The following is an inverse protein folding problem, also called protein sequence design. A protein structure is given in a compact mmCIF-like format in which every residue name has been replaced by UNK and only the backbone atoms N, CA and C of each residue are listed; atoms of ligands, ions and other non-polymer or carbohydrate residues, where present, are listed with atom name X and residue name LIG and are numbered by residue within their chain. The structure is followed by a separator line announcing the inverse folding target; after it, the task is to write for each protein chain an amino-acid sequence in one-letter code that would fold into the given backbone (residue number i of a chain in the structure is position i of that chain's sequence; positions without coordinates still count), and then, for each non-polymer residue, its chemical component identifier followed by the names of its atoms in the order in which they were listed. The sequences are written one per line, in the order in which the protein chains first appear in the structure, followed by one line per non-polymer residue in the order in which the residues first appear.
data_IF_330444886197
#
_entry.id   IF_330444886197
#
_cell.length_a   1.000
_cell.length_b   1.000
_cell.length_c   1.000
_cell.angle_alpha   90.00
_cell.angle_beta   90.00
_cell.angle_gamma   90.00
#
_symmetry.space_group_name_H-M   'P 1'
#
loop_
_entity.id
_entity.type
_entity.pdbx_description
1 polymer ?
#
# COMPACT_ATOMS: atom_id res chain seq x y z
N UNK A 1 28.44 16.80 -41.34
CA UNK A 1 27.36 16.02 -42.27
C UNK A 1 26.64 15.28 -40.94
N UNK A 2 26.85 14.08 -41.08
CA UNK A 2 26.06 12.74 -40.26
C UNK A 2 25.67 13.10 -39.09
N UNK A 3 26.33 13.98 -38.07
CA UNK A 3 25.69 14.49 -37.18
C UNK A 3 24.47 15.62 -37.23
N UNK A 4 24.90 16.28 -38.36
CA UNK A 4 23.26 16.79 -38.79
C UNK A 4 22.42 16.19 -39.41
N UNK A 5 22.50 14.78 -40.39
CA UNK A 5 21.47 14.05 -40.61
C UNK A 5 20.65 13.82 -39.55
N UNK A 6 21.32 13.40 -38.47
CA UNK A 6 20.71 12.01 -37.31
C UNK A 6 20.12 13.47 -36.29
N UNK A 7 20.46 14.87 -36.23
CA UNK A 7 19.98 15.36 -35.43
C UNK A 7 18.73 16.02 -36.61
N UNK A 8 18.75 16.40 -37.80
CA UNK A 8 17.56 17.09 -38.72
C UNK A 8 16.31 15.51 -38.90
N UNK A 9 16.91 14.45 -38.88
CA UNK A 9 15.71 13.09 -38.68
C UNK A 9 16.36 11.52 -38.09
N UNK A 10 15.97 11.70 -37.13
CA UNK A 10 16.68 10.75 -35.41
C UNK A 10 16.38 9.07 -36.31
N UNK A 11 15.21 9.20 -37.20
CA UNK A 11 14.93 7.22 -37.46
C UNK A 11 15.62 7.33 -38.82
N UNK A 12 15.83 8.07 -39.64
CA UNK A 12 16.46 7.77 -40.97
C UNK A 12 17.98 7.88 -40.63
N UNK A 13 18.45 8.47 -39.71
CA UNK A 13 20.03 8.49 -39.29
C UNK A 13 19.94 7.31 -38.63
N UNK A 14 19.38 6.50 -37.46
CA UNK A 14 19.24 5.13 -36.78
C UNK A 14 19.35 3.95 -37.83
N UNK A 15 18.37 4.34 -39.09
CA UNK A 15 18.70 3.17 -39.56
C UNK A 15 20.01 3.30 -40.71
N UNK A 16 20.23 4.08 -40.88
CA UNK A 16 21.78 4.31 -41.56
C UNK A 16 22.31 3.52 -40.68
N UNK A 17 22.67 4.28 -39.72
CA UNK A 17 23.82 3.74 -38.84
C UNK A 17 23.70 2.18 -38.42
N UNK A 18 22.50 1.84 -38.43
CA UNK A 18 22.50 0.09 -38.13
C UNK A 18 22.92 -0.48 -39.77
N UNK A 19 22.59 0.32 -40.78
CA UNK A 19 23.26 -0.64 -41.80
C UNK A 19 25.07 -0.44 -41.71
N UNK A 20 25.72 0.79 -41.67
CA UNK A 20 26.57 1.03 -41.35
C UNK A 20 27.79 0.64 -40.54
N UNK A 21 26.82 0.47 -39.12
CA UNK A 21 27.38 -0.61 -37.82
C UNK A 21 28.18 -1.94 -38.13
N UNK A 22 27.03 -2.82 -39.19
CA UNK A 22 26.64 -4.06 -39.34
C UNK A 22 27.33 -3.87 -40.72
N UNK A 23 28.10 -3.18 -41.58
CA UNK A 23 28.73 -3.37 -42.55
C UNK A 23 29.49 -4.63 -42.78
N UNK A 24 29.25 -5.70 -43.50
CA UNK A 24 30.30 -6.58 -44.18
C UNK A 24 31.38 -6.40 -44.28
N UNK A 25 32.00 -5.15 -44.47
CA UNK A 25 33.37 -4.80 -44.84
C UNK A 25 34.03 -4.15 -43.59
N UNK A 26 34.95 -4.85 -43.09
CA UNK A 26 35.73 -4.66 -41.72
C UNK A 26 36.03 -3.17 -41.72
N UNK A 27 36.71 -2.72 -42.69
CA UNK A 27 37.96 -1.71 -42.73
C UNK A 27 36.31 -0.33 -42.75
N UNK A 28 35.38 -0.84 -43.18
CA UNK A 28 33.90 0.51 -43.49
C UNK A 28 33.82 0.59 -41.81
N UNK A 29 33.34 -0.77 -40.91
CA UNK A 29 32.47 -0.38 -39.93
C UNK A 29 33.50 -0.06 -39.03
N UNK A 30 34.80 -0.30 -38.73
CA UNK A 30 36.01 0.58 -38.11
C UNK A 30 35.84 1.98 -38.12
N UNK A 31 36.24 2.05 -39.59
CA UNK A 31 35.80 3.56 -40.25
C UNK A 31 35.01 4.51 -39.48
N UNK A 32 33.28 3.81 -39.90
CA UNK A 32 32.62 4.04 -39.14
C UNK A 32 32.11 4.47 -37.94
N UNK A 33 32.64 3.57 -36.94
CA UNK A 33 32.50 3.45 -35.49
C UNK A 33 33.76 4.40 -34.76
N UNK A 34 34.97 4.85 -35.88
CA UNK A 34 35.94 5.39 -35.46
C UNK A 34 35.33 6.78 -35.35
N UNK A 35 34.92 7.56 -36.12
CA UNK A 35 33.99 8.20 -36.79
C UNK A 35 32.96 8.64 -35.72
N UNK A 36 31.95 7.52 -35.93
CA UNK A 36 31.20 7.87 -34.49
C UNK A 36 31.55 8.29 -32.95
N UNK A 37 32.85 7.53 -32.55
CA UNK A 37 33.07 7.58 -31.27
C UNK A 37 33.66 9.11 -31.25
N UNK A 38 34.28 9.38 -32.55
CA UNK A 38 34.80 11.50 -32.64
C UNK A 38 33.73 12.02 -32.35
N UNK A 39 32.33 12.14 -32.43
CA UNK A 39 31.05 12.60 -32.41
C UNK A 39 30.87 12.57 -31.13
N UNK A 40 31.17 11.53 -30.23
CA UNK A 40 30.68 11.18 -29.33
C UNK A 40 31.34 12.18 -28.56
N UNK A 41 32.63 11.92 -28.70
CA UNK A 41 33.89 12.87 -27.49
C UNK A 41 33.37 14.29 -28.04
N UNK A 42 33.28 14.32 -28.77
CA UNK A 42 32.98 15.77 -29.34
C UNK A 42 31.98 16.78 -28.59
N UNK A 43 31.51 16.08 -27.52
CA UNK A 43 30.30 16.46 -27.22
C UNK A 43 29.13 16.60 -27.38
N UNK A 44 28.64 16.40 -29.01
CA UNK A 44 27.40 16.58 -29.68
C UNK A 44 26.08 16.49 -28.66
N UNK A 45 25.97 17.08 -28.22
CA UNK A 45 24.58 17.10 -27.40
C UNK A 45 23.25 16.78 -28.74
N UNK A 46 22.48 16.02 -29.07
CA UNK A 46 21.55 15.55 -29.22
C UNK A 46 20.33 16.54 -29.35
N UNK A 47 19.81 17.39 -29.81
CA UNK A 47 18.70 18.34 -29.55
C UNK A 47 17.78 17.42 -29.65
N UNK A 48 17.13 16.29 -28.57
CA UNK A 48 16.50 15.79 -27.74
C UNK A 48 15.57 17.10 -27.99
N UNK A 49 14.32 17.57 -29.20
CA UNK A 49 13.02 18.02 -28.57
C UNK A 49 12.88 18.44 -26.84
N UNK A 50 13.10 19.54 -26.56
CA UNK A 50 12.53 19.76 -25.15
C UNK A 50 11.36 19.23 -24.66
N UNK A 51 10.29 18.73 -25.85
CA UNK A 51 9.12 17.80 -26.05
C UNK A 51 9.50 16.64 -25.74
N UNK A 52 10.46 16.26 -25.84
CA UNK A 52 10.53 14.43 -25.09
C UNK A 52 11.63 14.22 -24.16
N UNK A 53 12.51 15.10 -23.57
CA UNK A 53 13.13 14.43 -22.22
C UNK A 53 11.64 14.23 -21.04
N UNK A 54 11.83 13.30 -20.41
CA UNK A 54 10.31 13.73 -19.28
C UNK A 54 10.98 14.60 -18.11
N UNK A 55 10.43 15.68 -18.02
CA UNK A 55 10.70 17.00 -17.53
C UNK A 55 10.84 16.30 -16.17
N UNK A 56 10.18 15.11 -15.60
CA UNK A 56 10.54 14.75 -13.97
C UNK A 56 11.65 13.70 -13.78
N UNK A 57 12.69 13.95 -14.77
CA UNK A 57 13.83 12.43 -15.16
C UNK A 57 14.56 12.85 -13.51
N UNK A 58 15.14 14.00 -13.58
CA UNK A 58 16.12 14.50 -12.09
C UNK A 58 15.07 13.95 -11.15
N UNK A 59 14.12 14.20 -10.90
CA UNK A 59 13.25 14.14 -9.91
C UNK A 59 12.66 13.08 -9.69
N UNK A 60 12.35 12.05 -10.52
CA UNK A 60 12.87 10.72 -9.97
C UNK A 60 13.68 10.30 -9.92
N UNK A 61 15.07 10.43 -10.44
CA UNK A 61 16.21 9.72 -9.82
C UNK A 61 16.39 10.19 -8.33
N UNK A 62 15.99 11.17 -7.43
CA UNK A 62 15.88 11.66 -6.09
C UNK A 62 15.12 10.88 -5.53
N UNK A 63 13.67 10.93 -5.95
CA UNK A 63 12.57 10.05 -5.43
C UNK A 63 12.94 8.27 -5.65
N UNK A 64 13.57 7.44 -6.36
CA UNK A 64 14.04 6.62 -6.52
C UNK A 64 15.53 5.80 -5.96
N UNK A 65 15.93 7.13 -5.54
CA UNK A 65 17.07 7.20 -4.70
C UNK A 65 17.07 5.51 -3.73
N UNK A 66 18.06 4.38 -3.77
CA UNK A 66 17.80 3.15 -2.85
C UNK A 66 17.73 3.68 -1.60
N UNK A 67 17.93 4.60 -0.78
CA UNK A 67 17.89 4.91 0.52
C UNK A 67 16.48 5.77 0.77
N UNK A 68 15.70 5.64 -0.24
CA UNK A 68 14.56 6.30 0.00
C UNK A 68 13.95 7.89 0.61
N UNK A 69 15.06 8.62 1.06
CA UNK A 69 15.70 9.95 1.71
C UNK A 69 14.73 10.52 1.60
N UNK A 70 13.85 11.15 0.49
CA UNK A 70 13.08 11.98 0.06
C UNK A 70 11.37 11.83 0.72
N UNK A 71 11.56 10.68 -0.32
CA UNK A 71 10.12 10.31 0.66
C UNK A 71 9.33 9.54 1.71
N UNK A 72 11.21 9.27 2.52
CA UNK A 72 10.98 8.89 3.97
C UNK A 72 10.59 10.36 4.87
N UNK A 73 11.26 11.33 4.41
CA UNK A 73 11.36 12.20 5.15
C UNK A 73 9.91 13.50 4.93
N UNK A 74 9.63 13.58 3.33
CA UNK A 74 8.23 13.72 2.84
C UNK A 74 7.43 13.06 3.84
N UNK A 75 7.18 11.70 4.17
CA UNK A 75 6.44 11.35 4.44
C UNK A 75 6.30 11.49 6.40
N UNK A 76 7.82 12.00 7.23
CA UNK A 76 8.14 12.12 8.32
C UNK A 76 6.71 13.33 8.83
N UNK A 77 7.03 14.41 7.80
CA UNK A 77 6.66 15.59 8.60
C UNK A 77 5.28 16.39 7.52
N UNK A 78 4.62 15.02 7.30
CA UNK A 78 3.55 15.27 6.49
C UNK A 78 2.19 15.44 7.28
N UNK A 79 1.31 15.85 7.40
CA UNK A 79 0.37 16.10 8.34
C UNK A 79 -0.32 15.24 8.04
N UNK A 80 -1.11 14.99 9.12
CA UNK A 80 -2.12 13.47 9.00
C UNK A 80 -3.62 13.94 8.02
N UNK A 81 -3.72 15.01 7.93
CA UNK A 81 -4.73 15.27 6.86
C UNK A 81 -4.34 14.89 5.81
N UNK A 82 -3.06 15.19 5.10
CA UNK A 82 -2.71 14.92 3.96
C UNK A 82 -2.13 13.36 3.77
N UNK A 83 -1.56 12.50 4.92
CA UNK A 83 -1.25 11.63 5.09
C UNK A 83 -1.80 10.49 3.80
N UNK A 84 -3.08 10.36 4.32
CA UNK A 84 -3.16 8.99 3.11
C UNK A 84 -3.50 9.52 1.88
N UNK A 85 -3.62 10.95 1.10
CA UNK A 85 -3.24 11.09 0.15
C UNK A 85 -2.05 11.08 -0.31
N UNK A 86 -0.86 11.33 0.06
CA UNK A 86 0.15 11.30 -0.21
C UNK A 86 0.53 9.61 -0.09
N UNK A 87 0.38 8.81 0.79
CA UNK A 87 0.79 7.13 0.87
C UNK A 87 -0.12 6.44 -0.32
N UNK A 88 -1.35 7.12 -0.80
CA UNK A 88 -2.05 6.64 -2.34
C UNK A 88 -1.21 6.74 -3.07
N UNK A 89 -0.47 8.06 -3.40
CA UNK A 89 -0.18 8.63 -4.49
C UNK A 89 1.74 7.91 -4.52
N UNK A 90 2.11 7.41 -3.40
CA UNK A 90 3.33 6.86 -3.47
C UNK A 90 3.01 5.67 -4.02
N UNK A 91 2.64 4.57 -3.57
CA UNK A 91 1.85 3.35 -3.76
C UNK A 91 1.48 3.82 -5.37
N UNK A 92 1.20 4.21 -5.89
CA UNK A 92 0.54 4.19 -7.41
C UNK A 92 1.95 4.42 -8.04
N UNK A 93 2.46 5.88 -7.76
CA UNK A 93 4.15 5.81 -8.38
C UNK A 93 4.90 4.97 -8.23
N UNK A 94 4.72 4.12 -6.96
CA UNK A 94 6.08 3.02 -6.98
C UNK A 94 5.93 1.72 -7.64
N UNK A 95 4.64 1.73 -7.64
CA UNK A 95 3.80 0.38 -8.25
C UNK A 95 4.01 0.35 -9.64
N UNK A 96 3.86 1.38 -10.63
CA UNK A 96 4.21 1.86 -11.92
C UNK A 96 5.57 1.81 -12.25
N UNK A 97 6.31 1.68 -11.14
CA UNK A 97 8.08 1.56 -11.55
C UNK A 97 8.70 0.42 -10.48
N UNK A 98 7.41 -0.53 -10.51
CA UNK A 98 7.73 -2.12 -9.89
C UNK A 98 8.69 -2.19 -8.97
N UNK A 99 8.58 -1.18 -8.00
CA UNK A 99 9.12 -0.95 -6.97
C UNK A 99 8.65 -0.63 -5.09
N UNK A 100 7.17 -0.36 -5.49
CA UNK A 100 6.56 -0.18 -4.35
C UNK A 100 6.67 -1.51 -2.96
N UNK A 101 7.49 -2.24 -3.21
CA UNK A 101 8.07 -3.53 -1.80
C UNK A 101 8.88 -2.83 -1.31
N UNK A 102 9.84 -2.21 -2.08
CA UNK A 102 10.97 -1.64 -1.40
C UNK A 102 10.55 0.06 -0.20
N UNK A 103 9.81 0.16 -1.14
CA UNK A 103 9.51 1.26 -0.44
C UNK A 103 8.67 1.24 1.13
N UNK A 104 7.52 0.05 0.61
CA UNK A 104 7.18 -0.36 1.84
C UNK A 104 7.79 -1.18 2.84
N UNK A 105 8.95 -2.11 2.57
CA UNK A 105 9.61 -2.63 3.51
C UNK A 105 10.91 -1.22 4.04
N UNK A 106 10.88 -0.71 3.70
CA UNK A 106 12.18 0.97 3.82
C UNK A 106 11.40 1.40 5.06
N UNK A 107 10.18 1.60 4.58
CA UNK A 107 9.18 2.51 5.74
C UNK A 107 8.48 1.44 6.30
N UNK A 108 8.75 0.08 6.78
CA UNK A 108 8.78 -0.76 8.11
C UNK A 108 10.03 -0.97 8.62
N UNK A 109 11.16 -0.83 8.01
CA UNK A 109 12.46 -0.72 9.03
C UNK A 109 12.92 0.76 9.51
N UNK A 110 12.11 1.55 9.08
CA UNK A 110 12.26 3.40 9.79
C UNK A 110 11.51 2.95 10.69
N UNK A 111 9.97 2.67 10.45
CA UNK A 111 9.71 2.80 12.12
C UNK A 111 9.58 1.54 13.07
N UNK A 112 10.30 0.59 12.59
CA UNK A 112 10.79 -0.61 13.60
C UNK A 112 11.92 0.00 14.19
N UNK A 113 12.63 0.73 13.51
CA UNK A 113 14.51 1.28 13.96
C UNK A 113 13.34 2.44 14.84
N UNK A 114 12.85 3.37 14.98
CA UNK A 114 12.63 4.27 15.68
C UNK A 114 11.70 3.99 16.88
N UNK A 115 10.81 2.69 16.94
CA UNK A 115 10.12 2.27 18.11
C UNK A 115 11.20 1.77 19.00
N UNK A 116 10.27 2.55 20.34
CA UNK A 116 11.12 1.52 21.61
C UNK A 116 10.58 0.41 22.37
N UNK A 117 9.19 0.06 22.18
CA UNK A 117 8.77 -0.76 22.50
C UNK A 117 7.63 -1.48 21.61
N UNK A 118 7.71 -2.72 21.81
CA UNK A 118 6.96 -3.79 21.10
C UNK A 118 5.16 -3.24 21.45
N UNK A 119 5.12 -2.93 22.29
CA UNK A 119 3.46 -2.40 22.32
C UNK A 119 2.95 -0.83 21.55
N UNK A 120 4.09 -0.50 21.29
CA UNK A 120 3.96 0.55 20.23
C UNK A 120 3.90 1.21 19.32
N UNK A 121 4.86 -0.57 18.85
CA UNK A 121 4.80 -0.32 16.94
C UNK A 121 3.58 -0.62 16.05
N UNK A 122 3.46 -0.13 15.30
CA UNK A 122 2.20 -0.43 14.40
C UNK A 122 1.29 0.41 15.28
N UNK A 123 0.77 1.59 16.37
CA UNK A 123 -0.14 1.46 17.17
C UNK A 123 -0.79 2.83 16.66
N UNK A 124 0.12 3.96 16.32
CA UNK A 124 0.10 4.99 15.64
C UNK A 124 -0.12 4.81 14.12
N UNK A 125 -1.33 6.12 13.79
CA UNK A 125 -1.32 6.29 12.67
C UNK A 125 0.14 7.17 11.68
N UNK A 126 0.69 5.89 11.34
CA UNK A 126 2.08 5.66 11.06
C UNK A 126 1.98 5.95 9.35
N UNK A 127 3.17 6.17 9.19
CA UNK A 127 3.22 6.04 7.60
C UNK A 127 3.24 4.44 6.80
N UNK A 128 4.43 4.01 7.34
CA UNK A 128 4.17 2.83 7.34
C UNK A 128 2.77 1.73 7.32
N UNK A 129 2.40 2.22 8.06
CA UNK A 129 0.86 1.73 8.58
C UNK A 129 -0.06 2.14 7.36
N UNK A 130 0.00 2.87 6.96
CA UNK A 130 -0.61 3.92 6.03
C UNK A 130 -0.36 3.84 4.02
N UNK A 131 0.81 3.19 3.91
CA UNK A 131 1.00 2.77 2.68
C UNK A 131 0.74 1.57 2.66
N UNK A 132 0.91 0.48 3.70
CA UNK A 132 0.30 -0.65 4.05
C UNK A 132 -1.18 -0.97 3.78
N UNK A 133 -2.17 0.09 4.15
CA UNK A 133 -3.49 0.20 3.78
C UNK A 133 -3.85 0.67 2.25
N UNK A 134 -2.92 1.26 1.65
CA UNK A 134 -3.27 1.86 0.42
C UNK A 134 -2.56 0.71 -0.14
N UNK A 135 -1.84 0.18 -0.25
CA UNK A 135 -1.73 -1.37 -1.13
C UNK A 135 -2.55 -2.33 -1.03
N UNK A 136 -2.93 -2.64 0.56
CA UNK A 136 -3.85 -3.52 0.33
C UNK A 136 -5.47 -2.99 -0.79
N UNK A 137 -5.34 -1.70 -0.74
CA UNK A 137 -6.62 -1.17 -1.45
C UNK A 137 -6.40 -1.58 -2.84
N UNK A 138 -5.32 -1.08 -3.06
CA UNK A 138 -4.86 -1.05 -4.58
C UNK A 138 -5.17 -2.33 -5.15
N UNK A 139 -4.31 -3.09 -4.26
CA UNK A 139 -4.54 -4.79 -5.23
C UNK A 139 -5.49 -5.84 -3.94
N UNK A 140 -5.82 -5.71 -3.51
CA UNK A 140 -6.08 -6.46 -2.37
C UNK A 140 -8.08 -7.32 -2.75
N UNK A 141 -8.48 -6.09 -3.89
CA UNK A 141 -9.97 -6.81 -3.53
C UNK A 141 -10.49 -7.86 -3.87
N UNK A 142 -9.67 -8.17 -5.13
CA UNK A 142 -10.06 -9.82 -5.10
C UNK A 142 -10.16 -10.87 -4.33
N UNK A 143 -8.91 -10.98 -3.11
CA UNK A 143 -8.45 -11.64 -2.13
C UNK A 143 -9.61 -11.54 -1.57
N UNK A 144 -10.06 -9.96 -0.84
CA UNK A 144 -11.39 -9.71 -0.11
C UNK A 144 -12.54 -10.82 -0.36
N UNK A 145 -13.14 -10.20 -1.91
CA UNK A 145 -14.10 -11.20 -2.34
C UNK A 145 -14.06 -12.46 -2.41
N UNK A 146 -12.71 -13.14 -2.09
CA UNK A 146 -12.71 -14.91 -1.78
C UNK A 146 -12.87 -15.01 -0.14
N UNK A 147 -11.93 -14.22 0.48
CA UNK A 147 -11.61 -14.42 1.64
C UNK A 147 -12.93 -13.85 2.82
N UNK A 148 -13.30 -12.66 2.84
CA UNK A 148 -14.43 -12.56 3.44
C UNK A 148 -15.82 -12.40 2.50
N UNK A 149 -16.07 -12.10 2.01
CA UNK A 149 -17.16 -11.97 0.65
C UNK A 149 -18.02 -13.28 0.98
N UNK A 150 -17.87 -14.79 1.35
CA UNK A 150 -18.87 -15.16 1.05
C UNK A 150 -20.18 -15.21 2.65
N UNK A 151 -19.30 -15.31 3.64
CA UNK A 151 -19.97 -15.45 4.57
C UNK A 151 -20.82 -13.56 5.18
N UNK A 152 -20.15 -12.44 4.10
CA UNK A 152 -20.97 -11.09 4.27
C UNK A 152 -22.06 -10.96 3.27
N UNK A 153 -21.91 -12.21 2.15
CA UNK A 153 -23.06 -12.35 1.42
C UNK A 153 -24.07 -12.93 2.27
N UNK A 154 -23.54 -13.83 2.27
CA UNK A 154 -24.32 -14.95 3.49
C UNK A 154 -25.27 -14.60 5.14
N UNK A 155 -24.79 -13.48 5.34
CA UNK A 155 -25.54 -12.40 6.46
C UNK A 155 -26.34 -11.56 5.80
N UNK A 156 -25.75 -10.86 4.88
CA UNK A 156 -26.51 -9.85 4.06
C UNK A 156 -27.88 -10.30 3.65
N UNK A 157 -27.99 -11.69 2.76
CA UNK A 157 -29.07 -12.83 2.19
C UNK A 157 -30.11 -13.14 3.26
N UNK A 158 -29.59 -13.51 4.26
CA UNK A 158 -29.80 -14.63 5.65
C UNK A 158 -30.14 -13.57 6.66
N UNK A 159 -30.65 -12.50 6.79
CA UNK A 159 -30.42 -11.69 8.38
C UNK A 159 -30.83 -12.43 9.55
N UNK A 160 -29.77 -13.13 10.51
CA UNK A 160 -30.48 -13.49 11.23
C UNK A 160 -30.18 -13.11 12.39
N UNK A 161 -30.61 -12.95 13.60
CA UNK A 161 -30.52 -12.80 14.82
C UNK A 161 -29.09 -12.29 15.41
N UNK A 162 -28.50 -11.80 15.86
CA UNK A 162 -26.79 -11.35 16.54
C UNK A 162 -26.59 -10.69 17.58
N UNK A 163 -27.87 -9.89 17.74
CA UNK A 163 -27.65 -8.89 18.94
C UNK A 163 -27.46 -9.85 20.38
N UNK A 164 -26.40 -9.09 21.00
CA UNK A 164 -25.94 -10.57 22.18
C UNK A 164 -25.39 -9.15 23.11
N UNK A 165 -25.76 -8.07 23.02
CA UNK A 165 -25.91 -7.04 24.20
C UNK A 165 -27.53 -7.41 24.82
N UNK A 166 -27.66 -7.80 26.29
CA UNK A 166 -28.90 -8.52 26.44
C UNK A 166 -29.56 -6.48 26.64
N UNK A 167 -28.91 -5.85 27.05
CA UNK A 167 -30.28 -4.17 26.73
C UNK A 167 -30.19 -3.94 25.75
N UNK A 168 -30.20 -4.69 24.41
CA UNK A 168 -30.54 -4.07 23.27
C UNK A 168 -31.26 -5.44 22.54
N UNK A 169 -31.46 -6.43 23.19
CA UNK A 169 -32.10 -7.23 23.06
C UNK A 169 -33.65 -7.03 22.24
N UNK A 170 -33.83 -7.27 21.18
CA UNK A 170 -35.41 -7.24 20.47
C UNK A 170 -36.55 -7.96 21.26
N UNK A 171 -37.78 -7.80 21.40
CA UNK A 171 -38.87 -8.49 21.98
C UNK A 171 -38.55 -10.08 21.48
N UNK A 172 -38.88 -11.49 22.53
CA UNK A 172 -39.20 -12.34 21.44
C UNK A 172 -37.46 -12.58 20.64
N UNK A 173 -36.40 -12.09 21.18
CA UNK A 173 -34.97 -13.52 20.92
C UNK A 173 -34.33 -13.86 21.92
N UNK A 174 -33.56 -14.97 21.52
CA UNK A 174 -32.87 -15.38 22.80
C UNK A 174 -31.67 -15.38 22.26
N UNK A 175 -30.85 -14.92 23.83
CA UNK A 175 -29.23 -14.57 23.45
C UNK A 175 -28.42 -15.98 23.72
N UNK A 176 -29.33 -17.13 24.17
CA UNK A 176 -28.75 -18.38 23.72
C UNK A 176 -28.46 -18.98 21.80
N UNK A 177 -29.25 -18.62 20.90
CA UNK A 177 -29.49 -18.34 19.73
C UNK A 177 -28.67 -17.31 19.06
N UNK A 178 -29.23 -16.26 19.88
CA UNK A 178 -27.90 -15.19 19.28
C UNK A 178 -26.77 -15.44 19.10
N UNK A 179 -25.80 -15.92 19.89
CA UNK A 179 -24.74 -16.15 20.32
C UNK A 179 -24.37 -17.49 19.43
N UNK A 180 -25.10 -18.33 19.25
CA UNK A 180 -24.51 -19.26 18.62
C UNK A 180 -24.31 -18.86 17.06
N UNK A 181 -25.53 -18.22 16.54
CA UNK A 181 -25.47 -17.14 15.17
C UNK A 181 -24.12 -16.81 15.39
N UNK A 182 -23.60 -15.67 16.24
CA UNK A 182 -22.71 -15.02 16.06
C UNK A 182 -20.97 -16.38 16.04
N UNK A 183 -21.09 -17.44 16.84
CA UNK A 183 -20.11 -18.36 16.87
C UNK A 183 -19.93 -18.97 15.29
N UNK A 184 -20.83 -19.35 14.99
CA UNK A 184 -21.39 -19.97 13.86
C UNK A 184 -20.65 -19.02 12.48
N UNK A 185 -21.03 -17.71 12.16
CA UNK A 185 -20.40 -17.14 11.67
C UNK A 185 -18.96 -16.72 11.76
N UNK A 186 -18.38 -16.36 13.31
CA UNK A 186 -17.24 -16.00 12.96
C UNK A 186 -16.58 -17.38 12.51
N UNK A 187 -17.21 -18.48 13.20
CA UNK A 187 -16.11 -19.82 12.70
C UNK A 187 -16.26 -19.92 10.83
N UNK A 188 -16.86 -19.47 10.35
CA UNK A 188 -17.36 -19.13 8.90
C UNK A 188 -16.49 -18.45 8.23
N UNK A 189 -16.66 -17.06 8.94
CA UNK A 189 -15.08 -15.85 8.61
C UNK A 189 -14.08 -17.13 8.29
N UNK A 190 -13.65 -17.34 9.79
CA UNK A 190 -12.27 -18.22 10.22
C UNK A 190 -12.04 -19.30 8.66
N UNK A 191 -12.39 -19.97 8.78
CA UNK A 191 -12.93 -21.01 7.53
C UNK A 191 -12.22 -20.75 6.26
N UNK A 192 -12.99 -19.50 6.07
CA UNK A 192 -13.00 -18.43 4.79
C UNK A 192 -11.82 -17.83 4.70
N UNK A 193 -11.10 -17.75 5.22
CA UNK A 193 -10.16 -16.92 5.65
C UNK A 193 -9.35 -17.68 5.90
N UNK A 194 -8.89 -18.64 6.28
CA UNK A 194 -8.14 -19.71 6.47
C UNK A 194 -7.64 -20.61 4.73
N UNK A 195 -8.79 -20.83 4.09
CA UNK A 195 -9.14 -21.50 3.09
C UNK A 195 -8.77 -20.65 2.14
N UNK A 196 -8.65 -19.27 2.01
CA UNK A 196 -8.56 -18.39 0.93
C UNK A 196 -6.81 -17.94 1.03
N UNK A 197 -6.40 -18.14 2.19
CA UNK A 197 -4.94 -17.97 2.61
C UNK A 197 -4.12 -18.52 0.77
N UNK A 198 -4.01 -19.26 0.23
CA UNK A 198 -3.12 -19.60 -0.88
C UNK A 198 -3.59 -18.27 -2.35
N UNK A 199 -4.54 -18.29 -2.42
CA UNK A 199 -5.31 -16.66 -3.51
C UNK A 199 -4.50 -15.16 -2.58
N UNK A 200 -3.89 -15.56 -1.85
CA UNK A 200 -3.16 -14.27 -0.86
C UNK A 200 -2.48 -13.69 -2.06
N UNK A 201 -2.00 -12.26 -2.49
CA UNK A 201 -0.94 -11.72 -3.78
C UNK A 201 0.28 -12.11 -3.01
N UNK A 202 1.04 -12.06 -3.81
CA UNK A 202 2.25 -12.47 -3.43
C UNK A 202 2.76 -11.79 -2.65
N UNK A 203 3.06 -9.88 -3.28
CA UNK A 203 3.03 -9.22 -2.79
C UNK A 203 2.95 -8.41 -0.69
N UNK A 204 1.66 -9.32 -0.98
CA UNK A 204 0.81 -9.45 0.59
C UNK A 204 2.01 -10.02 1.70
N UNK A 205 1.92 -11.88 1.01
CA UNK A 205 3.09 -12.84 1.49
C UNK A 205 4.26 -11.91 1.74
N UNK A 206 4.80 -11.62 0.58
CA UNK A 206 6.29 -10.97 1.09
C UNK A 206 6.11 -9.63 2.21
N UNK A 207 5.39 -8.74 2.47
CA UNK A 207 5.16 -8.02 3.45
C UNK A 207 5.30 -8.92 4.68
N UNK A 208 3.97 -9.51 4.77
CA UNK A 208 4.27 -10.88 6.06
C UNK A 208 5.56 -11.39 6.74
N UNK A 209 6.23 -11.90 5.65
CA UNK A 209 7.17 -12.62 5.89
C UNK A 209 8.29 -11.76 6.13
N UNK A 210 8.51 -10.59 5.43
CA UNK A 210 9.34 -9.08 6.00
C UNK A 210 9.29 -8.80 7.19
N UNK A 211 7.58 -8.28 7.56
CA UNK A 211 7.27 -7.83 8.84
C UNK A 211 7.63 -8.92 9.88
N UNK A 212 7.81 -10.48 9.72
CA UNK A 212 8.21 -11.27 10.70
C UNK A 212 9.39 -11.51 10.90
N UNK A 213 10.28 -10.62 10.08
CA UNK A 213 11.69 -11.11 10.49
C UNK A 213 12.30 -9.54 10.85
N UNK A 214 11.89 -8.46 9.94
CA UNK A 214 12.30 -7.54 11.16
C UNK A 214 11.38 -6.99 12.46
N UNK A 215 10.68 -7.00 12.05
CA UNK A 215 10.03 -7.28 13.73
C UNK A 215 10.48 -8.51 15.26
N UNK A 216 10.69 -9.79 14.23
CA UNK A 216 11.45 -10.92 15.29
C UNK A 216 13.08 -10.46 15.64
N UNK A 217 13.52 -9.88 14.51
CA UNK A 217 14.67 -9.10 14.93
C UNK A 217 14.64 -8.32 16.14
N UNK A 218 13.58 -7.53 15.72
CA UNK A 218 13.68 -6.60 16.88
C UNK A 218 13.12 -6.82 18.31
N UNK A 219 12.38 -7.00 18.31
CA UNK A 219 10.70 -7.69 19.17
C UNK A 219 10.59 -9.31 19.22
N UNK A 220 11.50 -9.89 19.46
CA UNK A 220 11.18 -11.21 19.63
C UNK A 220 10.05 -11.75 20.36
N UNK A 221 8.90 -12.34 19.32
CA UNK A 221 7.49 -12.61 20.06
C UNK A 221 6.09 -11.84 19.35
N UNK A 222 6.88 -10.59 18.82
CA UNK A 222 5.56 -9.39 18.51
C UNK A 222 5.10 -9.97 16.90
N UNK A 223 6.03 -10.84 16.42
CA UNK A 223 6.14 -10.74 14.71
C UNK A 223 4.23 -11.06 14.35
N UNK A 224 3.75 -12.13 15.31
CA UNK A 224 2.25 -12.70 14.75
C UNK A 224 1.95 -11.39 15.47
N UNK A 225 1.95 -10.86 16.35
CA UNK A 225 1.08 -9.31 16.74
C UNK A 225 1.45 -8.29 15.22
N UNK A 226 2.74 -7.81 14.55
CA UNK A 226 2.69 -7.21 13.76
C UNK A 226 1.56 -7.86 12.41
N UNK A 227 1.89 -9.18 11.99
CA UNK A 227 1.00 -9.90 11.03
C UNK A 227 -0.29 -9.34 11.16
N UNK A 228 -0.76 -9.72 12.29
CA UNK A 228 -2.03 -9.67 12.93
C UNK A 228 -3.02 -7.67 12.66
N UNK A 229 -1.69 -6.94 12.69
CA UNK A 229 -1.76 -5.61 12.88
C UNK A 229 -1.84 -5.10 11.14
N UNK A 230 -1.41 -5.95 10.65
CA UNK A 230 -1.40 -5.78 8.55
C UNK A 230 -2.60 -6.20 8.10
N UNK A 231 -3.09 -7.63 8.25
CA UNK A 231 -3.69 -8.72 7.82
C UNK A 231 -5.16 -8.75 8.40
N UNK A 232 -5.09 -8.71 9.91
CA UNK A 232 -6.34 -8.60 10.22
C UNK A 232 -7.03 -7.15 10.32
N UNK A 233 -6.29 -6.23 11.70
CA UNK A 233 -6.77 -5.31 11.80
C UNK A 233 -6.72 -4.01 10.49
N UNK A 234 -5.71 -3.89 9.82
CA UNK A 234 -5.49 -2.81 8.67
C UNK A 234 -6.64 -3.37 7.01
N UNK A 235 -6.66 -4.26 7.06
CA UNK A 235 -6.98 -5.20 5.80
C UNK A 235 -8.67 -6.03 5.86
N UNK A 236 -8.30 -7.01 6.84
CA UNK A 236 -9.94 -8.01 6.74
C UNK A 236 -11.08 -7.19 7.04
N UNK A 237 -11.17 -6.80 8.50
CA UNK A 237 -11.49 -6.83 9.61
C UNK A 237 -11.91 -6.01 9.37
N UNK A 238 -11.67 -4.31 8.64
CA UNK A 238 -12.30 -2.71 7.99
C UNK A 238 -12.85 -3.60 7.12
N UNK A 239 -12.62 -4.66 6.35
CA UNK A 239 -13.32 -4.85 4.88
C UNK A 239 -14.64 -5.82 5.18
N UNK A 240 -14.84 -6.58 6.60
CA UNK A 240 -16.13 -7.10 6.95
C UNK A 240 -16.96 -5.78 7.40
N UNK A 241 -16.86 -4.76 8.45
CA UNK A 241 -17.48 -3.87 8.76
C UNK A 241 -17.86 -2.25 7.59
N UNK A 242 -17.38 -2.70 6.58
CA UNK A 242 -17.90 -2.42 6.02
C UNK A 242 -17.53 -2.02 4.23
N UNK A 243 -18.01 -3.62 4.01
CA UNK A 243 -17.96 -3.81 2.62
C UNK A 243 -17.64 -3.94 1.47
N UNK A 244 -18.72 -2.31 1.48
CA UNK A 244 -19.24 -1.18 0.40
C UNK A 244 -17.95 -0.25 0.12
N UNK A 245 -17.60 0.05 1.15
CA UNK A 245 -16.55 1.07 1.23
C UNK A 245 -14.94 0.24 0.60
N UNK A 246 -14.78 -1.30 1.09
CA UNK A 246 -13.87 -2.05 0.22
C UNK A 246 -14.02 -2.86 -1.06
N UNK A 247 -15.60 -2.52 -1.50
CA UNK A 247 -15.98 -3.24 -2.90
C UNK A 247 -15.79 -4.79 -2.68
N UNK A 248 -15.95 -5.27 -1.67
CA UNK A 248 -16.25 -6.85 -1.71
C UNK A 248 -17.94 -6.87 -2.01
N UNK A 249 -18.66 -6.08 -1.46
CA UNK A 249 -20.11 -5.77 -2.20
C UNK A 249 -20.10 -4.43 -3.02
N UNK A 250 -21.10 -4.66 -4.08
CA UNK A 250 -21.69 -3.68 -4.84
C UNK A 250 -22.79 -2.47 -4.69
N UNK A 251 -23.47 -2.64 -3.36
CA UNK A 251 -24.29 -2.25 -2.93
C UNK A 251 -24.58 -1.74 -1.23
N UNK A 252 -24.66 -0.55 -1.01
CA UNK A 252 -24.22 -0.38 0.38
C UNK A 252 -25.78 -0.80 1.17
N UNK A 253 -24.86 -1.43 2.47
CA UNK A 253 -25.81 -1.55 3.45
C UNK A 253 -26.60 -0.77 4.09
N UNK A 254 -27.84 -1.04 3.65
CA UNK A 254 -29.20 0.21 4.44
C UNK A 254 -29.58 -0.59 5.48
N UNK A 255 -29.32 -1.65 5.67
CA UNK A 255 -29.78 -2.66 7.18
C UNK A 255 -28.78 -1.80 8.32
N UNK A 256 -29.54 -1.89 9.49
CA UNK A 256 -29.01 -1.39 10.61
C UNK A 256 -28.39 -3.02 10.98
N UNK A 257 -29.27 -3.96 11.50
CA UNK A 257 -29.25 -5.26 12.02
C UNK A 257 -27.95 -5.66 11.16
N UNK A 258 -27.84 -5.99 9.77
CA UNK A 258 -27.11 -6.44 9.35
C UNK A 258 -25.44 -6.29 9.65
N UNK A 259 -25.31 -4.51 9.88
CA UNK A 259 -24.20 -3.81 10.08
C UNK A 259 -23.96 -4.25 11.20
N UNK A 260 -24.69 -4.22 12.62
CA UNK A 260 -24.50 -4.67 13.92
C UNK A 260 -23.82 -5.76 13.95
N UNK A 261 -24.61 -6.58 13.36
CA UNK A 261 -24.29 -8.54 13.22
C UNK A 261 -22.84 -8.27 12.93
N UNK A 262 -22.35 -7.52 12.08
CA UNK A 262 -20.87 -7.71 11.03
C UNK A 262 -20.03 -7.29 11.93
N UNK A 263 -20.19 -6.03 12.78
CA UNK A 263 -19.76 -5.49 13.76
C UNK A 263 -19.42 -6.51 14.92
N UNK A 264 -20.06 -7.10 15.33
CA UNK A 264 -20.07 -7.77 16.39
C UNK A 264 -19.13 -8.92 16.22
N UNK A 265 -19.56 -9.92 14.72
CA UNK A 265 -18.84 -10.69 14.59
C UNK A 265 -17.54 -10.44 14.55
N UNK A 266 -17.23 -9.22 13.65
CA UNK A 266 -15.47 -8.50 13.55
C UNK A 266 -15.18 -8.36 14.61
N UNK A 267 -15.92 -7.96 15.91
CA UNK A 267 -14.91 -8.21 17.21
C UNK A 267 -14.43 -8.93 17.58
N UNK A 268 -15.17 -10.28 17.69
CA UNK A 268 -14.32 -11.55 17.77
C UNK A 268 -13.58 -12.06 17.42
N UNK A 269 -13.43 -11.84 15.63
CA UNK A 269 -12.35 -12.26 14.65
C UNK A 269 -11.26 -11.03 15.28
N UNK A 270 -11.36 -10.55 15.65
CA UNK A 270 -10.02 -9.22 16.15
C UNK A 270 -9.80 -9.78 17.07
N UNK A 271 -10.35 -10.12 18.14
CA UNK A 271 -10.13 -10.34 19.45
C UNK A 271 -9.44 -11.50 19.80
N UNK A 272 -10.01 -12.63 18.48
CA UNK A 272 -8.94 -13.97 18.27
C UNK A 272 -7.28 -13.47 17.71
N UNK A 273 -7.84 -12.29 16.53
CA UNK A 273 -6.36 -12.33 15.65
C UNK A 273 -5.32 -11.62 16.66
N UNK A 274 -6.07 -10.77 17.54
CA UNK A 274 -4.97 -9.91 18.91
C UNK A 274 -4.49 -10.95 19.54
N UNK A 275 -4.94 -12.51 19.92
CA UNK A 275 -4.91 -13.32 20.75
C UNK A 275 -5.58 -12.92 21.89
N UNK A 276 -6.54 -12.21 22.52
CA UNK A 276 -6.59 -11.38 23.89
C UNK A 276 -8.48 -11.90 24.27
N UNK A 277 -8.66 -11.91 25.11
CA UNK A 277 -10.25 -12.15 25.95
C UNK A 277 -10.95 -11.10 25.88
N UNK A 278 -12.05 -10.57 26.01
CA UNK A 278 -13.21 -10.45 25.98
C UNK A 278 -13.59 -10.07 27.44
N UNK A 279 -12.81 -9.00 28.39
CA UNK A 279 -12.90 -8.23 29.59
C UNK A 279 -13.73 -7.18 29.86
N UNK A 280 -13.54 -6.29 28.93
CA UNK A 280 -14.22 -4.81 28.88
C UNK A 280 -15.26 -4.69 28.15
N UNK A 281 -15.97 -5.83 27.72
CA UNK A 281 -17.59 -5.92 27.21
C UNK A 281 -18.04 -7.38 27.51
N UNK A 282 -18.81 -7.05 28.72
CA UNK A 282 -19.11 -8.42 29.93
C UNK A 282 -20.19 -9.21 28.71
N UNK A 283 -20.52 -8.60 27.62
CA UNK A 283 -21.87 -9.29 26.89
C UNK A 283 -20.97 -10.11 25.69
N UNK A 284 -19.94 -9.88 25.75
CA UNK A 284 -19.12 -10.78 24.35
C UNK A 284 -18.16 -11.91 25.16
N UNK A 285 -18.25 -11.87 27.05
CA UNK A 285 -17.32 -13.18 27.64
C UNK A 285 -18.04 -14.25 26.93
N UNK A 286 -18.88 -14.51 26.57
CA UNK A 286 -19.61 -15.86 26.16
C UNK A 286 -18.64 -16.42 25.13
N UNK A 287 -18.17 -15.78 24.29
CA UNK A 287 -17.11 -15.85 22.99
C UNK A 287 -15.65 -16.40 24.05
N UNK A 288 -15.60 -16.11 24.85
CA UNK A 288 -14.04 -15.96 25.05
C UNK A 288 -13.52 -17.85 24.81
N UNK A 289 -14.25 -18.52 25.10
CA UNK A 289 -14.14 -20.45 24.80
C UNK A 289 -13.84 -20.76 23.67
N UNK A 290 -14.51 -19.76 22.16
CA UNK A 290 -14.69 -19.85 21.15
C UNK A 290 -12.49 -19.26 20.50
N UNK A 291 -12.79 -17.80 21.45
CA UNK A 291 -10.99 -17.55 21.13
C UNK A 291 -9.99 -18.49 21.52
N UNK A 292 -9.79 -19.22 22.92
CA UNK A 292 -9.46 -20.17 23.36
C UNK A 292 -8.61 -21.07 22.12
N UNK A 293 -9.97 -21.70 22.02
CA UNK A 293 -10.16 -22.87 21.00
C UNK A 293 -9.48 -22.88 19.85
N UNK A 294 -9.37 -21.32 18.98
CA UNK A 294 -8.91 -21.39 17.44
C UNK A 294 -7.57 -20.45 17.81
N UNK A 295 -7.07 -20.08 18.89
CA UNK A 295 -5.96 -19.60 18.60
C UNK A 295 -4.77 -20.24 18.23
N UNK A 296 -4.71 -21.81 18.46
CA UNK A 296 -3.17 -22.34 17.76
C UNK A 296 -3.94 -22.32 16.30
N UNK A 297 -4.75 -22.20 15.99
CA UNK A 297 -4.78 -21.76 14.29
C UNK A 297 -4.91 -20.69 13.41
N UNK A 298 -4.89 -19.42 14.35
CA UNK A 298 -4.62 -18.26 13.76
C UNK A 298 -3.20 -17.95 13.91
N UNK A 299 -2.64 -18.33 14.77
CA UNK A 299 -0.94 -18.59 14.81
C UNK A 299 -0.63 -19.53 13.49
N UNK A 300 -0.59 -20.18 13.43
CA UNK A 300 -0.53 -21.12 12.17
C UNK A 300 -1.06 -20.42 10.73
N UNK A 301 -1.81 -19.44 10.32
CA UNK A 301 -2.51 -18.94 9.70
C UNK A 301 -1.21 -17.48 9.37
N UNK A 302 -0.52 -17.33 10.86
CA UNK A 302 -0.15 -15.91 10.40
C UNK A 302 1.21 -16.85 10.15
N UNK A 303 1.60 -18.04 10.20
CA UNK A 303 3.18 -18.48 10.08
C UNK A 303 2.88 -18.76 8.32
N UNK A 304 2.10 -19.12 7.84
CA UNK A 304 1.22 -19.92 6.58
C UNK A 304 1.57 -18.11 5.95
N UNK A 305 0.90 -17.08 6.72
CA UNK A 305 0.44 -15.67 5.44
C UNK A 305 2.38 -15.19 5.32
N UNK A 306 3.06 -15.36 6.51
CA UNK A 306 4.43 -15.21 6.02
C UNK A 306 5.64 -16.04 5.24
N UNK A 307 4.81 -17.17 4.75
CA UNK A 307 5.34 -17.94 3.64
C UNK A 307 5.24 -17.63 2.19
N UNK A 308 6.15 -17.43 1.23
CA UNK A 308 6.11 -16.88 0.23
C UNK A 308 5.94 -18.21 -0.45
N UNK A 309 4.80 -18.74 -1.13
CA UNK A 309 4.64 -19.71 -1.93
C UNK A 309 5.49 -19.78 -3.36
N UNK A 310 5.87 -20.64 -4.12
CA UNK A 310 6.83 -20.75 -5.04
C UNK A 310 6.33 -19.89 -6.25
N UNK A 311 4.76 -20.07 -6.66
CA UNK A 311 3.93 -19.23 -7.12
C UNK A 311 2.72 -18.65 -6.68
N UNK A 312 3.06 -17.22 -6.29
CA UNK A 312 2.18 -16.60 -5.78
C UNK A 312 0.65 -16.12 -6.88
N UNK A 313 -0.07 -15.78 -6.42
CA UNK A 313 -0.94 -15.26 -7.37
C UNK A 313 -0.39 -13.78 -7.80
N UNK A 314 -0.24 -13.19 -8.93
CA UNK A 314 0.28 -12.46 -9.97
C UNK A 314 -0.64 -11.54 -9.98
N UNK A 315 -0.48 -10.32 -9.65
CA UNK A 315 -1.74 -9.06 -9.52
C UNK A 315 -0.69 -7.94 -10.73
N UNK A 316 -0.98 -7.99 -12.11
CA UNK A 316 -0.34 -6.84 -12.77
C UNK A 316 -1.28 -5.33 -12.89
N UNK A 317 -0.91 -4.41 -12.38
CA UNK A 317 -1.70 -2.96 -12.91
C UNK A 317 -1.03 -2.51 -13.77
N UNK A 318 -1.91 -1.68 -14.86
CA UNK A 318 -1.25 -1.21 -16.34
C UNK A 318 -1.64 0.33 -15.42
N UNK A 319 -0.67 0.81 -15.68
CA UNK A 319 -0.79 2.33 -15.61
C UNK A 319 -0.57 4.05 -17.09
N UNK A 320 -1.57 4.49 -16.99
CA UNK A 320 -1.28 5.19 -18.52
C UNK A 320 -0.31 5.85 -18.32
N UNK A 321 0.53 6.41 -19.23
CA UNK A 321 1.50 7.66 -19.35
C UNK A 321 1.23 9.27 -18.66
N UNK A 322 -0.26 9.45 -18.99
CA UNK A 322 -0.81 10.71 -18.64
C UNK A 322 -1.20 10.30 -17.00
N UNK A 323 -1.58 8.91 -16.61
CA UNK A 323 -1.48 8.98 -14.70
C UNK A 323 0.10 9.07 -14.27
N UNK A 324 1.00 8.41 -14.81
CA UNK A 324 2.44 8.20 -14.59
C UNK A 324 2.36 10.02 -14.49
N UNK A 325 2.52 10.22 -15.39
CA UNK A 325 2.89 12.56 -15.52
C UNK A 325 2.21 12.82 -14.28
N UNK A 326 0.79 13.25 -14.25
CA UNK A 326 -0.26 13.11 -13.23
C UNK A 326 0.29 12.97 -11.46
N UNK A 327 0.43 11.95 -11.65
CA UNK A 327 1.10 11.46 -10.43
C UNK A 327 2.33 11.98 -9.71
N UNK A 328 3.10 11.99 -10.71
CA UNK A 328 4.43 12.64 -10.91
C UNK A 328 3.99 14.44 -10.47
N UNK A 329 3.24 14.64 -10.78
CA UNK A 329 3.30 16.27 -10.98
C UNK A 329 2.29 16.59 -9.80
N UNK A 330 1.63 15.61 -9.08
CA UNK A 330 1.15 15.71 -7.95
C UNK A 330 2.08 15.95 -6.77
N UNK A 331 2.73 14.40 -6.83
CA UNK A 331 4.31 14.35 -5.97
C UNK A 331 5.38 15.70 -6.11
N UNK A 332 5.63 16.26 -6.77
CA UNK A 332 6.29 17.22 -7.13
C UNK A 332 5.48 18.55 -6.06
N UNK A 333 4.07 18.19 -6.49
CA UNK A 333 3.50 19.87 -5.35
C UNK A 333 3.65 19.01 -4.18
N UNK A 334 3.37 17.69 -3.77
CA UNK A 334 3.94 18.01 -2.14
C UNK A 334 4.90 17.94 -1.38
N UNK A 335 6.13 17.82 -2.37
CA UNK A 335 7.51 18.23 -1.94
C UNK A 335 7.55 19.57 -2.07
N UNK A 336 7.07 20.22 -2.71
CA UNK A 336 7.47 21.69 -3.17
C UNK A 336 6.59 22.47 -2.06
N UNK A 337 5.21 22.26 -0.89
CA UNK A 337 4.74 22.49 -0.12
C UNK A 337 5.51 22.15 1.18
N UNK A 338 5.78 20.65 1.37
CA UNK A 338 6.65 20.27 2.28
C UNK A 338 8.53 20.85 2.52
N UNK A 339 8.97 21.36 1.56
CA UNK A 339 10.01 21.85 1.31
C UNK A 339 10.84 22.59 2.71
N UNK A 340 9.72 23.68 3.36
CA UNK A 340 11.02 24.19 4.35
C UNK A 340 10.68 23.23 5.80
N UNK A 341 9.64 22.27 5.95
CA UNK A 341 9.52 21.18 7.07
C UNK A 341 10.56 20.26 6.47
N UNK A 342 10.85 19.48 5.73
CA UNK A 342 12.06 18.54 5.37
C UNK A 342 13.27 19.64 5.58
N UNK A 343 13.16 20.17 5.03
CA UNK A 343 14.34 21.15 5.45
C UNK A 343 14.60 21.08 7.08
N UNK A 344 14.01 21.48 7.64
CA UNK A 344 13.96 21.69 9.14
C UNK A 344 14.39 20.15 9.90
N UNK A 345 13.22 19.20 9.21
CA UNK A 345 14.00 17.84 9.67
C UNK A 345 15.41 17.19 9.34
N UNK A 346 15.94 17.53 8.20
CA UNK A 346 17.09 17.21 7.97
C UNK A 346 18.23 17.96 8.91
N UNK A 347 17.65 19.23 9.02
CA UNK A 347 18.27 19.97 9.91
C UNK A 347 18.82 19.30 11.61
N UNK A 348 17.77 19.12 11.67
CA UNK A 348 17.52 17.48 13.18
C UNK A 348 17.96 16.61 13.14
N UNK A 349 18.36 15.77 12.23
CA UNK A 349 18.68 14.33 12.09
C UNK A 349 20.00 14.10 11.52
N UNK A 350 21.23 13.93 12.53
CA UNK A 350 22.09 14.20 11.66
C UNK A 350 22.73 12.79 10.67
N UNK A 351 22.35 11.80 10.75
CA UNK A 351 22.19 10.73 9.65
C UNK A 351 21.53 11.55 8.33
N UNK A 352 20.86 12.04 8.18
CA UNK A 352 20.04 12.77 6.78
C UNK A 352 21.11 13.98 6.53
N UNK A 353 21.66 14.44 7.02
CA UNK A 353 22.87 15.18 6.53
C UNK A 353 23.99 14.77 6.06
N UNK A 354 24.38 13.58 6.23
CA UNK A 354 25.50 12.98 5.38
C UNK A 354 25.44 12.81 4.24
N UNK A 355 24.13 12.75 3.65
CA UNK A 355 23.59 12.67 2.24
C UNK A 355 23.61 14.30 1.44
N UNK A 356 23.42 14.46 0.62
CA UNK A 356 23.32 15.61 -0.40
C UNK A 356 21.94 15.74 -0.91
N UNK A 357 20.61 15.08 -0.56
CA UNK A 357 20.18 14.49 -1.32
C UNK A 357 19.06 15.88 -1.33
N UNK A 358 18.64 16.58 -0.66
CA UNK A 358 17.98 17.70 -0.55
C UNK A 358 18.50 18.61 -0.87
N UNK A 359 19.63 19.07 -1.04
CA UNK A 359 20.39 19.62 -1.68
C UNK A 359 20.52 19.85 -3.31
N UNK A 360 20.05 19.01 -3.57
CA UNK A 360 19.53 17.61 -5.09
C UNK A 360 18.43 18.37 -5.45
N UNK A 361 17.79 18.06 -4.59
CA UNK A 361 16.18 18.17 -4.46
C UNK A 361 15.67 19.45 -4.86
N UNK A 362 15.96 20.04 -3.84
CA UNK A 362 15.76 21.79 -3.83
C UNK A 362 16.43 22.77 -5.32
N UNK A 363 17.30 22.28 -5.61
CA UNK A 363 17.66 22.57 -7.75
C UNK A 363 16.65 22.34 -8.28
N UNK A 364 16.19 20.64 -8.19
CA UNK A 364 15.57 20.04 -9.16
C UNK A 364 14.43 20.69 -8.87
N UNK A 365 13.65 21.31 -7.70
CA UNK A 365 12.55 21.73 -7.69
C UNK A 365 12.50 23.13 -8.12
N UNK A 366 13.48 23.51 -7.99
CA UNK A 366 13.49 25.69 -8.64
C UNK A 366 13.51 25.59 -9.79
N UNK A 367 14.33 23.77 -10.89
CA UNK A 367 14.68 24.25 -11.76
C UNK A 367 13.10 23.53 -12.74
N UNK A 368 11.98 22.77 -12.38
CA UNK A 368 11.25 22.64 -12.26
C UNK A 368 9.71 23.54 -12.34
N UNK A 369 9.95 24.26 -11.38
CA UNK A 369 9.35 25.71 -11.63
C UNK A 369 7.63 25.51 -10.60
N UNK A 370 6.94 25.89 -10.87
CA UNK A 370 5.77 26.32 -10.19
C UNK A 370 4.92 24.39 -10.72
N UNK A 371 4.48 24.04 -9.80
CA UNK A 371 4.07 22.44 -9.20
C UNK A 371 2.96 22.65 -10.17
N UNK A 372 2.11 21.82 -10.93
CA UNK A 372 0.75 21.74 -11.02
C UNK A 372 0.43 21.67 -9.74
N UNK A 373 -1.42 22.66 -9.89
CA UNK A 373 -2.27 22.24 -8.87
C UNK A 373 -3.04 20.59 -8.85
N UNK A 374 -2.83 20.29 -7.60
CA UNK A 374 -3.02 18.84 -7.92
C UNK A 374 -4.74 18.91 -8.52
N UNK A 375 -5.31 18.24 -9.21
CA UNK A 375 -6.80 18.47 -9.32
C UNK A 375 -7.37 18.02 -8.95
N UNK A 376 -8.67 19.02 -8.18
CA UNK A 376 -9.43 18.38 -7.53
C UNK A 376 -10.60 17.53 -7.99
N UNK A 377 -10.80 17.47 -9.31
CA UNK A 377 -11.45 16.69 -9.94
C UNK A 377 -10.79 15.45 -9.86
N UNK A 378 -12.21 14.99 -9.18
CA UNK A 378 -11.71 13.17 -9.61
C UNK A 378 -11.21 12.66 -10.87
N UNK A 379 -9.85 12.52 -10.94
CA UNK A 379 -10.05 11.67 -11.75
C UNK A 379 -10.48 10.52 -12.37
N UNK A 380 -10.61 10.35 -13.53
CA UNK A 380 -11.69 9.79 -14.77
C UNK A 380 -10.48 8.55 -15.41
N UNK A 381 -9.74 7.80 -13.73
CA UNK A 381 -9.64 6.58 -14.05
C UNK A 381 -10.31 5.55 -13.16
N UNK A 382 -10.73 4.75 -14.21
CA UNK A 382 -10.68 2.87 -13.45
C UNK A 382 -9.79 2.81 -14.09
N UNK A 383 -8.75 1.93 -13.51
CA UNK A 383 -9.31 1.15 -11.81
C UNK A 383 -8.88 1.66 -10.88
N UNK A 384 -9.89 1.70 -9.49
CA UNK A 384 -10.16 2.42 -8.56
C UNK A 384 -10.20 3.47 -8.20
N UNK A 385 -11.07 4.79 -8.54
CA UNK A 385 -11.49 5.67 -7.87
C UNK A 385 -12.37 5.43 -6.59
N UNK A 386 -12.11 5.34 -5.76
CA UNK A 386 -13.03 4.52 -4.52
C UNK A 386 -13.87 5.84 -3.72
N UNK A 387 -15.02 5.92 -3.53
CA UNK A 387 -16.02 6.99 -3.31
C UNK A 387 -15.16 7.01 -1.75
N UNK A 388 -14.37 8.24 -1.47
CA UNK A 388 -14.18 9.21 -0.88
C UNK A 388 -14.56 9.92 0.44
N UNK A 389 -15.50 8.55 1.22
CA UNK A 389 -16.27 8.71 2.26
C UNK A 389 -15.47 8.50 3.56
N UNK A 390 -15.02 9.36 4.34
CA UNK A 390 -14.86 8.55 5.95
C UNK A 390 -15.44 7.87 5.81
N UNK A 391 -14.99 6.35 6.20
CA UNK A 391 -15.93 5.59 6.84
C UNK A 391 -16.01 5.26 8.37
N UNK A 392 -16.75 6.28 8.75
CA UNK A 392 -17.29 6.35 10.08
C UNK A 392 -17.48 5.42 11.10
N UNK A 393 -17.84 4.37 10.60
CA UNK A 393 -18.20 2.97 11.24
C UNK A 393 -16.42 2.33 11.80
N UNK A 394 -15.28 1.90 10.48
CA UNK A 394 -14.44 2.04 10.95
C UNK A 394 -13.66 2.90 11.81
N UNK A 395 -13.67 4.21 11.99
CA UNK A 395 -13.02 4.49 12.80
C UNK A 395 -13.40 4.56 14.14
N UNK A 396 -14.95 4.52 14.20
CA UNK A 396 -15.07 4.76 15.97
C UNK A 396 -14.90 3.00 16.30
N UNK A 397 -14.79 1.87 15.27
CA UNK A 397 -14.42 0.54 15.42
C UNK A 397 -12.80 0.74 15.88
N UNK A 398 -12.16 1.43 15.22
CA UNK A 398 -10.30 1.61 15.51
C UNK A 398 -10.78 2.23 16.91
N UNK A 399 -11.32 3.45 17.89
CA UNK A 399 -11.13 4.40 18.73
C UNK A 399 -11.69 2.62 20.19
N UNK A 400 -12.65 2.04 19.14
CA UNK A 400 -12.64 1.07 20.65
C UNK A 400 -11.69 -0.09 20.72
N UNK A 401 -11.04 -0.21 19.86
CA UNK A 401 -9.92 -1.31 19.67
C UNK A 401 -8.62 -0.89 20.14
N UNK A 402 -8.32 0.16 19.92
CA UNK A 402 -7.29 1.08 20.40
C UNK A 402 -7.52 0.92 21.92
#
# INVERSE_FOLDING_TARGET
ALSYLVAANIEHGLDYFKEMGYHENDETRSAFLKVLSNILKQGTEFDMTEEDVDKYYKLNEIIFDPKLEAILTLCEVTPVTEADAIAQLCCRIFEANQCVLDLIKASIVYEVSRTEKANTLFRLNSFATKLMVQYCKLIGVEYLRCSVGPEIRSILANARPMEMDPAKLPAGQDLTENFQNVKNSAERFLTDIKNSIPECPGPFREICEFLRDTVGAKFPGAEHTAIAGFMFLRFLCPAIIAPDGFRVINQPIQDKDSRRSLVLVTKVIQNLANRVLFVKEPFMECMNPFIEEHMPEIRNMFDTYATVPESPPNIQLSFSDEQKEADTGALHYYLSQSREKMAKAVAADPEKQQSNWFEKLTVVLSQLGEPPQPSTKKAAARPFAPSGGKNVHYEEFMKKMA
#
